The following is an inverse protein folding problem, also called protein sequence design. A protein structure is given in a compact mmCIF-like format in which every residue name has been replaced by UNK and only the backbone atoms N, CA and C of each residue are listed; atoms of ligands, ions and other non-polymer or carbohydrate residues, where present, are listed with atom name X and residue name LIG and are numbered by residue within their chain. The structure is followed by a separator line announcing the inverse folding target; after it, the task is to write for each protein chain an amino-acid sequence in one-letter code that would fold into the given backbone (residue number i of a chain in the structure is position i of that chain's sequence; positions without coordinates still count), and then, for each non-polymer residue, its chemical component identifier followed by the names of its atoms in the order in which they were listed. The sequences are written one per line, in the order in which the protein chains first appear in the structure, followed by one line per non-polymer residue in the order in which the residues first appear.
data_IF_003510538460
#
_entry.id   IF_003510538460
#
_cell.length_a   1.000
_cell.length_b   1.000
_cell.length_c   1.000
_cell.angle_alpha   90.00
_cell.angle_beta   90.00
_cell.angle_gamma   90.00
#
_symmetry.space_group_name_H-M   'P 1'
#
loop_
_entity.id
_entity.type
_entity.pdbx_description
1 polymer ?
#
# COMPACT_ATOMS: atom_id res chain seq x y z
N UNK A 1 -21.56 30.79 30.46
CA UNK A 1 -21.46 29.67 30.44
C UNK A 1 -21.54 28.89 28.97
N UNK A 2 -20.68 28.81 27.89
CA UNK A 2 -20.23 28.80 26.68
C UNK A 2 -21.70 26.98 26.30
N UNK A 3 -21.90 27.18 25.27
CA UNK A 3 -22.80 26.84 24.25
C UNK A 3 -21.87 25.74 23.53
N UNK A 4 -22.29 24.66 24.28
CA UNK A 4 -22.26 23.19 23.15
C UNK A 4 -22.72 23.49 21.94
N UNK A 5 -21.47 22.98 21.45
CA UNK A 5 -21.76 23.27 20.08
C UNK A 5 -21.76 21.42 19.27
N UNK A 6 -22.99 20.85 19.31
CA UNK A 6 -22.85 19.73 18.72
C UNK A 6 -22.72 19.51 16.92
N UNK A 7 -21.55 19.33 16.38
CA UNK A 7 -20.64 19.43 15.36
C UNK A 7 -20.98 18.12 14.77
N UNK A 8 -22.46 17.85 14.10
CA UNK A 8 -22.36 16.73 13.02
C UNK A 8 -21.57 16.70 11.78
N UNK A 9 -20.27 16.58 11.86
CA UNK A 9 -19.00 16.70 10.98
C UNK A 9 -19.04 15.06 10.02
N UNK A 10 -19.76 15.35 9.26
CA UNK A 10 -19.48 13.74 8.37
C UNK A 10 -18.11 14.35 7.97
N UNK A 11 -17.32 13.12 7.87
CA UNK A 11 -15.83 13.47 7.21
C UNK A 11 -15.88 13.57 5.25
N UNK A 12 -17.25 13.65 5.23
CA UNK A 12 -17.47 13.40 3.62
C UNK A 12 -17.44 14.68 3.04
N UNK A 13 -17.74 15.89 3.97
CA UNK A 13 -17.90 17.42 3.69
C UNK A 13 -16.43 18.01 4.38
N UNK A 14 -15.99 17.55 5.20
CA UNK A 14 -14.21 17.93 5.36
C UNK A 14 -13.20 17.34 4.18
N UNK A 15 -13.35 16.62 3.86
CA UNK A 15 -12.89 16.37 2.32
C UNK A 15 -13.08 16.92 1.40
N UNK A 16 -14.55 17.22 0.87
CA UNK A 16 -14.79 17.58 -0.16
C UNK A 16 -14.45 19.38 -0.08
N UNK A 17 -14.36 20.12 0.75
CA UNK A 17 -13.97 22.01 1.26
C UNK A 17 -12.60 21.93 1.23
N UNK A 18 -11.53 21.12 1.71
CA UNK A 18 -10.28 21.04 1.32
C UNK A 18 -9.77 21.03 0.08
N UNK A 19 -10.05 20.28 -0.62
CA UNK A 19 -9.13 19.50 -1.41
C UNK A 19 -9.36 20.22 -3.11
N UNK A 20 -8.65 21.49 -3.35
CA UNK A 20 -8.51 22.03 -4.37
C UNK A 20 -7.79 21.96 -5.47
N UNK A 21 -6.79 20.74 -5.58
CA UNK A 21 -5.95 20.41 -6.37
C UNK A 21 -6.17 19.10 -7.42
N UNK A 22 -6.08 18.78 -8.60
CA UNK A 22 -6.67 17.85 -9.50
C UNK A 22 -5.99 16.03 -9.10
N UNK A 23 -5.52 16.06 -8.41
CA UNK A 23 -4.72 15.14 -8.09
C UNK A 23 -5.32 14.70 -6.81
N UNK A 24 -6.41 13.58 -6.71
CA UNK A 24 -6.78 12.37 -6.02
C UNK A 24 -8.38 11.97 -6.21
N UNK A 25 -8.28 11.07 -7.29
CA UNK A 25 -9.62 10.81 -7.85
C UNK A 25 -10.26 9.47 -6.82
N UNK A 26 -10.15 9.17 -5.53
CA UNK A 26 -10.98 8.62 -5.24
C UNK A 26 -10.97 8.44 -4.06
N UNK A 27 -12.37 9.29 -3.19
CA UNK A 27 -12.97 9.44 -1.75
C UNK A 27 -14.28 9.31 -2.46
N UNK A 28 -14.89 8.25 -2.72
CA UNK A 28 -15.85 7.92 -2.37
C UNK A 28 -15.83 6.58 -1.55
N UNK A 29 -16.51 7.02 -0.60
CA UNK A 29 -16.85 5.71 0.49
C UNK A 29 -16.94 4.52 0.28
N UNK A 30 -16.83 3.17 0.29
CA UNK A 30 -17.78 2.39 -0.28
C UNK A 30 -18.93 2.47 0.68
N UNK A 31 -19.37 2.98 1.93
CA UNK A 31 -20.57 3.05 2.24
C UNK A 31 -20.23 4.64 3.02
N UNK A 32 -21.31 5.24 2.84
CA UNK A 32 -21.53 6.41 3.81
C UNK A 32 -21.17 6.47 5.41
N UNK A 33 -21.72 5.21 5.56
CA UNK A 33 -21.53 4.89 7.18
C UNK A 33 -20.51 4.47 7.91
N UNK A 34 -19.25 4.45 6.63
CA UNK A 34 -17.65 4.77 7.09
C UNK A 34 -17.39 5.66 7.42
N UNK A 35 -17.75 6.86 7.20
CA UNK A 35 -17.21 7.92 7.29
C UNK A 35 -17.68 8.96 8.54
N UNK A 36 -18.61 8.24 9.17
CA UNK A 36 -18.83 8.77 10.57
C UNK A 36 -18.13 8.64 12.11
N UNK A 37 -17.81 10.05 12.51
CA UNK A 37 -16.81 10.11 13.32
C UNK A 37 -17.72 10.90 14.70
N UNK A 38 -17.68 10.41 15.87
CA UNK A 38 -18.28 11.02 17.16
C UNK A 38 -17.68 10.59 18.41
N UNK A 39 -16.75 11.85 18.40
CA UNK A 39 -15.61 12.00 20.05
C UNK A 39 -15.56 13.10 20.24
N UNK A 40 -15.56 13.58 21.32
CA UNK A 40 -14.82 14.32 22.43
C UNK A 40 -14.01 14.21 22.78
N UNK A 41 -12.87 15.42 22.42
CA UNK A 41 -11.74 15.46 22.76
C UNK A 41 -12.01 16.50 24.43
N UNK A 42 -11.13 15.61 25.57
CA UNK A 42 -11.53 16.29 26.81
C UNK A 42 -10.30 17.24 27.58
N UNK A 43 -9.29 16.48 26.74
CA UNK A 43 -7.95 17.08 27.03
C UNK A 43 -7.40 18.10 26.46
N UNK A 44 -6.63 19.24 27.21
CA UNK A 44 -6.54 20.46 26.31
C UNK A 44 -4.91 19.70 25.66
N UNK A 45 -4.04 18.87 26.44
CA UNK A 45 -2.58 18.64 26.18
C UNK A 45 -1.97 17.71 24.76
N UNK A 46 -3.83 17.13 24.38
CA UNK A 46 -3.27 16.60 23.00
C UNK A 46 -3.36 17.41 21.63
N UNK A 47 -2.09 17.34 20.84
CA UNK A 47 -1.83 17.70 19.72
C UNK A 47 -2.44 17.65 18.81
N UNK A 48 -2.58 18.97 17.87
CA UNK A 48 -3.64 18.78 16.74
C UNK A 48 -3.25 17.88 16.00
N UNK A 49 -2.11 17.29 15.44
CA UNK A 49 -1.87 15.95 14.75
C UNK A 49 -2.38 14.46 15.23
N UNK A 50 -2.33 14.44 16.37
CA UNK A 50 -3.04 13.72 17.13
C UNK A 50 -4.51 13.29 16.76
N UNK A 51 -5.18 14.82 17.11
CA UNK A 51 -6.15 14.79 16.84
C UNK A 51 -6.70 14.51 15.36
N UNK A 52 -6.06 14.84 14.73
CA UNK A 52 -6.16 14.71 13.11
C UNK A 52 -6.27 13.48 12.79
N UNK A 53 -5.41 12.96 13.21
CA UNK A 53 -4.70 11.51 13.77
C UNK A 53 -5.94 10.52 13.99
N UNK A 54 -6.31 10.76 14.45
CA UNK A 54 -7.41 10.06 15.77
C UNK A 54 -8.62 10.25 14.46
N UNK A 55 -9.10 11.02 14.01
CA UNK A 55 -10.19 11.58 12.80
C UNK A 55 -10.32 10.64 11.95
N UNK A 56 -9.02 10.53 11.23
CA UNK A 56 -8.55 10.27 10.08
C UNK A 56 -8.69 8.72 10.34
N UNK A 57 -8.26 7.86 11.09
CA UNK A 57 -8.24 6.42 11.58
C UNK A 57 -9.31 6.04 11.62
N UNK A 58 -10.70 6.61 12.29
CA UNK A 58 -12.18 6.03 12.28
C UNK A 58 -12.54 5.64 10.55
N UNK A 59 -11.83 6.37 9.47
CA UNK A 59 -12.09 6.36 8.52
C UNK A 59 -11.59 5.51 7.23
N UNK A 60 -10.02 4.62 8.10
CA UNK A 60 -9.07 4.07 7.52
C UNK A 60 -8.49 4.96 6.71
N UNK A 61 -7.82 6.48 7.23
CA UNK A 61 -7.29 7.67 6.60
C UNK A 61 -6.25 7.19 7.32
N UNK A 62 -4.54 7.32 6.77
CA UNK A 62 -3.50 7.76 7.23
C UNK A 62 -3.17 9.40 7.04
N UNK A 63 -3.00 10.11 8.11
CA UNK A 63 -2.12 11.37 7.66
C UNK A 63 -0.89 11.40 8.03
N UNK A 64 0.07 12.32 7.06
CA UNK A 64 1.45 12.47 7.35
C UNK A 64 1.37 13.78 6.27
N UNK A 65 2.95 14.20 7.03
CA UNK A 65 3.25 15.83 6.65
C UNK A 65 4.41 15.33 5.63
N UNK A 66 4.46 16.02 4.11
CA UNK A 66 4.88 16.14 3.18
C UNK A 66 5.12 17.53 2.67
N UNK A 67 6.23 17.92 2.99
CA UNK A 67 6.94 19.26 2.46
C UNK A 67 5.83 20.55 3.32
N UNK A 68 5.14 19.85 4.04
CA UNK A 68 5.18 21.43 4.92
C UNK A 68 3.01 21.32 4.52
N UNK A 69 2.60 20.13 3.58
CA UNK A 69 1.26 20.09 3.32
C UNK A 69 0.83 18.79 3.96
N UNK A 70 -0.43 18.86 4.78
CA UNK A 70 -0.81 17.63 5.53
C UNK A 70 -1.85 16.92 4.10
N UNK A 71 -1.15 15.53 3.91
CA UNK A 71 -1.53 14.81 3.17
C UNK A 71 -2.49 13.35 3.79
N UNK A 72 -3.60 13.08 2.94
CA UNK A 72 -4.46 11.87 3.53
C UNK A 72 -4.07 10.76 2.75
N UNK A 73 -3.66 9.54 2.85
CA UNK A 73 -4.00 8.05 1.61
C UNK A 73 -4.81 7.67 2.96
N UNK A 74 -5.71 6.89 2.09
CA UNK A 74 -6.76 5.81 2.62
C UNK A 74 -6.31 4.47 2.02
N UNK A 75 -6.05 3.56 3.31
CA UNK A 75 -6.15 2.14 2.89
C UNK A 75 -7.35 0.98 2.56
N UNK A 76 -7.04 1.16 0.94
CA UNK A 76 -8.18 0.54 0.01
C UNK A 76 -7.43 -0.11 -0.89
N UNK A 77 -7.91 -1.12 -1.71
CA UNK A 77 -7.34 -1.86 -2.63
C UNK A 77 -6.69 -1.21 -3.92
N UNK A 78 -5.76 -1.25 -4.70
CA UNK A 78 -5.13 -0.13 -5.35
C UNK A 78 -5.05 -1.45 -6.74
N UNK A 79 -5.45 -0.49 -8.30
CA UNK A 79 -5.04 -1.14 -9.21
C UNK A 79 -3.84 -1.29 -9.94
N UNK A 80 -3.03 -0.59 -9.32
CA UNK A 80 -1.93 -0.63 -10.21
C UNK A 80 -0.50 -0.24 -9.02
N UNK A 81 0.30 -0.33 -9.31
CA UNK A 81 1.73 0.03 -8.68
C UNK A 81 2.42 1.44 -8.62
N UNK A 82 2.21 2.36 -7.84
CA UNK A 82 3.30 3.25 -8.38
C UNK A 82 4.26 3.47 -8.96
N UNK A 83 5.29 2.36 -8.72
CA UNK A 83 6.70 2.66 -9.50
C UNK A 83 7.21 1.10 -9.12
N UNK A 84 8.15 0.75 -10.01
CA UNK A 84 8.86 -0.69 -9.70
C UNK A 84 10.34 -0.26 -9.58
N UNK A 85 10.59 -0.84 -8.58
CA UNK A 85 11.82 -0.70 -7.89
C UNK A 85 12.80 -2.12 -8.25
N UNK A 86 14.23 -2.28 -8.50
CA UNK A 86 14.81 -3.24 -9.00
C UNK A 86 16.41 -3.03 -8.74
N UNK A 87 17.23 -4.03 -8.87
CA UNK A 87 18.71 -3.57 -8.46
C UNK A 87 19.16 -1.69 -9.06
N UNK A 88 18.58 -1.80 -10.18
CA UNK A 88 18.93 -0.33 -10.74
C UNK A 88 18.76 1.10 -10.14
N UNK A 89 17.62 0.74 -9.24
CA UNK A 89 17.23 2.08 -8.31
C UNK A 89 17.23 1.65 -7.38
N UNK A 90 17.68 0.45 -6.73
CA UNK A 90 17.74 -0.02 -4.71
C UNK A 90 19.60 0.08 -5.38
N UNK A 91 19.87 0.19 -3.81
CA UNK A 91 20.96 -0.31 -3.01
C UNK A 91 21.04 -1.49 -2.30
N UNK A 92 21.80 -2.55 -2.58
CA UNK A 92 21.99 -3.33 -1.45
C UNK A 92 22.24 -3.54 0.03
N UNK A 93 22.37 -1.77 0.25
CA UNK A 93 22.52 -1.08 1.46
C UNK A 93 21.06 -1.19 2.42
N UNK A 94 21.41 -1.79 3.79
CA UNK A 94 19.87 -1.93 4.63
C UNK A 94 18.76 -2.98 3.80
N UNK A 95 18.99 -3.67 2.73
CA UNK A 95 17.75 -4.57 2.24
C UNK A 95 17.93 -5.58 3.49
N UNK A 96 16.74 -5.55 4.40
CA UNK A 96 16.22 -6.81 5.20
C UNK A 96 15.12 -7.19 4.74
N UNK A 97 14.48 -8.58 4.58
CA UNK A 97 13.02 -9.40 4.48
C UNK A 97 13.10 -9.50 5.72
N UNK A 98 11.64 -9.39 6.85
CA UNK A 98 11.02 -9.93 7.97
C UNK A 98 9.75 -10.75 7.59
N UNK A 99 9.98 -12.24 7.86
CA UNK A 99 8.54 -12.61 8.06
C UNK A 99 8.42 -12.94 9.36
N UNK A 100 6.95 -12.87 9.46
CA UNK A 100 6.57 -13.24 10.65
C UNK A 100 5.59 -14.02 10.61
N UNK A 101 5.96 -15.42 11.09
CA UNK A 101 5.30 -16.65 11.02
C UNK A 101 4.22 -16.97 12.26
N UNK A 102 3.14 -17.26 11.82
CA UNK A 102 1.86 -17.74 12.92
C UNK A 102 2.15 -19.27 13.98
N UNK A 103 3.40 -18.71 15.07
CA UNK A 103 3.21 -19.65 15.97
C UNK A 103 2.10 -19.49 16.73
N UNK A 104 1.62 -20.74 17.59
CA UNK A 104 0.82 -21.41 18.37
C UNK A 104 0.52 -20.03 19.48
N UNK A 105 1.66 -19.43 19.65
CA UNK A 105 1.23 -18.17 20.71
C UNK A 105 1.53 -16.52 20.04
N UNK A 106 0.89 -16.85 18.61
CA UNK A 106 1.10 -15.19 18.03
C UNK A 106 -0.99 -15.28 18.05
N UNK A 107 -0.96 -13.91 17.45
CA UNK A 107 -2.52 -13.36 17.35
C UNK A 107 -3.19 -14.08 16.42
N UNK A 108 -4.40 -14.47 16.96
CA UNK A 108 -5.17 -15.89 16.37
C UNK A 108 -6.79 -14.76 15.76
N UNK A 109 -6.86 -13.59 16.23
CA UNK A 109 -7.91 -12.69 16.53
C UNK A 109 -7.49 -10.92 16.72
N UNK A 110 -8.89 -10.54 16.56
CA UNK A 110 -8.89 -9.11 17.08
C UNK A 110 -9.70 -9.18 17.82
N UNK A 111 -9.69 -8.26 19.10
CA UNK A 111 -11.07 -7.54 19.88
C UNK A 111 -10.85 -5.85 19.61
N UNK A 112 -11.82 -5.61 19.23
CA UNK A 112 -11.94 -3.95 18.86
C UNK A 112 -12.99 -3.25 19.83
N UNK A 113 -12.76 -2.59 20.67
CA UNK A 113 -13.30 -2.10 21.52
C UNK A 113 -13.90 -0.78 20.59
N UNK A 114 -15.01 -0.49 20.81
CA UNK A 114 -15.78 0.95 20.60
C UNK A 114 -16.74 1.30 21.53
N UNK A 115 -17.34 2.63 20.96
CA UNK A 115 -18.51 3.17 21.88
C UNK A 115 -20.27 2.78 21.61
N UNK A 116 -20.60 1.64 22.42
CA UNK A 116 -22.42 1.82 21.62
C UNK A 116 -23.64 3.11 21.97
N UNK A 117 -23.68 3.72 20.80
CA UNK A 117 -24.29 4.69 20.77
C UNK A 117 -25.50 4.77 21.30
N UNK A 118 -26.49 3.88 21.75
CA UNK A 118 -27.51 3.09 22.66
C UNK A 118 -27.18 3.22 23.79
N UNK A 119 -26.10 2.70 24.45
CA UNK A 119 -25.96 2.25 25.69
C UNK A 119 -24.88 3.22 26.38
N UNK A 120 -23.98 3.93 25.56
CA UNK A 120 -22.92 4.86 25.83
C UNK A 120 -22.02 4.62 26.29
N UNK A 121 -21.98 3.00 26.54
CA UNK A 121 -21.03 2.38 26.97
C UNK A 121 -19.80 1.60 26.02
N UNK A 122 -18.72 1.28 26.78
CA UNK A 122 -17.60 0.35 26.42
C UNK A 122 -18.22 -0.56 25.60
N UNK A 123 -18.27 -1.16 23.87
CA UNK A 123 -18.89 -3.28 23.81
C UNK A 123 -17.97 -2.90 22.49
N UNK A 124 -17.30 -4.37 22.42
CA UNK A 124 -16.47 -5.56 22.13
C UNK A 124 -17.06 -5.94 20.54
N UNK A 125 -16.45 -5.83 19.67
CA UNK A 125 -16.61 -6.82 18.42
C UNK A 125 -15.27 -7.80 18.59
N UNK A 126 -15.68 -8.65 18.89
CA UNK A 126 -14.51 -9.55 18.44
C UNK A 126 -14.51 -10.59 16.69
N UNK A 127 -13.51 -11.02 16.56
CA UNK A 127 -13.24 -11.97 15.38
C UNK A 127 -12.16 -12.61 15.54
N UNK A 128 -12.18 -14.07 15.21
CA UNK A 128 -10.81 -14.80 14.97
C UNK A 128 -10.77 -15.50 13.19
N UNK A 129 -9.52 -15.79 13.34
CA UNK A 129 -8.99 -16.51 11.84
C UNK A 129 -8.67 -18.03 12.28
N UNK A 130 -9.38 -18.79 11.66
CA UNK A 130 -9.54 -19.83 11.51
C UNK A 130 -9.60 -20.87 10.26
N UNK A 131 -7.90 -21.15 9.87
CA UNK A 131 -7.66 -21.56 8.60
C UNK A 131 -7.42 -19.91 7.57
N UNK A 132 -7.90 -19.90 6.54
CA UNK A 132 -7.96 -18.86 5.80
C UNK A 132 -9.36 -17.83 6.02
N UNK A 133 -10.39 -18.30 7.18
CA UNK A 133 -11.38 -17.42 7.10
C UNK A 133 -11.34 -16.55 8.23
N UNK A 134 -12.41 -15.72 8.37
CA UNK A 134 -12.42 -14.80 9.81
C UNK A 134 -13.65 -15.44 9.95
N UNK A 135 -13.82 -15.41 11.11
CA UNK A 135 -15.21 -16.04 11.93
C UNK A 135 -15.55 -15.68 13.23
N UNK A 136 -16.88 -14.79 13.47
CA UNK A 136 -17.25 -14.05 14.63
C UNK A 136 -16.80 -15.07 15.97
N UNK A 137 -15.78 -14.60 16.89
CA UNK A 137 -15.83 -15.19 17.84
C UNK A 137 -14.70 -14.74 18.52
N UNK A 138 -14.24 -15.16 19.87
CA UNK A 138 -13.36 -15.11 20.70
C UNK A 138 -12.28 -15.94 20.31
N UNK A 139 -10.38 -15.45 20.35
CA UNK A 139 -9.58 -16.13 19.48
C UNK A 139 -8.92 -16.59 20.91
N UNK A 140 -7.79 -17.17 20.78
CA UNK A 140 -7.33 -17.65 22.20
C UNK A 140 -6.31 -16.43 22.54
N UNK A 141 -5.55 -16.04 21.43
CA UNK A 141 -4.81 -14.90 21.53
C UNK A 141 -5.14 -13.53 20.67
N UNK A 142 -6.28 -12.92 21.20
CA UNK A 142 -6.76 -11.18 20.24
C UNK A 142 -5.28 -9.85 20.38
N UNK A 143 -5.48 -9.57 19.19
CA UNK A 143 -4.96 -8.38 19.23
C UNK A 143 -5.49 -7.18 19.63
N UNK A 144 -5.83 -6.48 20.85
CA UNK A 144 -6.59 -5.60 21.30
C UNK A 144 -6.44 -4.15 20.87
N UNK A 145 -7.43 -3.76 20.02
CA UNK A 145 -7.64 -2.50 19.53
C UNK A 145 -8.73 -1.44 20.02
N UNK A 146 -7.98 -0.37 20.72
CA UNK A 146 -8.91 0.45 21.31
C UNK A 146 -9.23 1.75 20.40
N UNK A 147 -11.01 1.65 19.78
CA UNK A 147 -11.06 3.05 18.96
C UNK A 147 -12.62 3.56 19.09
N UNK A 148 -12.27 4.02 20.39
CA UNK A 148 -13.24 4.99 21.67
C UNK A 148 -14.23 5.78 20.68
N UNK A 149 -13.74 6.62 19.49
CA UNK A 149 -14.12 7.24 18.81
C UNK A 149 -15.16 6.98 17.87
N UNK A 150 -15.10 5.71 17.36
CA UNK A 150 -16.54 5.12 16.48
C UNK A 150 -17.12 4.11 17.74
N UNK A 151 -18.76 5.26 16.92
CA UNK A 151 -19.69 4.77 16.71
C UNK A 151 -20.77 3.63 16.19
N UNK A 152 -20.68 3.43 15.57
CA UNK A 152 -21.14 2.38 14.67
C UNK A 152 -20.63 1.13 15.19
N UNK A 153 -21.36 -0.03 14.91
CA UNK A 153 -21.44 -1.24 15.04
C UNK A 153 -20.67 -1.48 13.42
N UNK A 154 -21.61 -1.05 12.41
CA UNK A 154 -20.89 -1.23 11.14
C UNK A 154 -19.36 -0.83 11.07
N UNK A 155 -19.11 0.23 11.07
CA UNK A 155 -17.34 0.83 11.21
C UNK A 155 -16.48 -0.19 12.39
N UNK A 156 -16.91 -0.62 13.58
CA UNK A 156 -16.49 -1.69 14.89
C UNK A 156 -16.41 -3.06 13.99
N UNK A 157 -17.01 -3.52 13.14
CA UNK A 157 -16.85 -4.85 12.44
C UNK A 157 -16.01 -4.87 10.77
N UNK A 158 -16.52 -3.69 10.29
CA UNK A 158 -15.45 -3.14 9.25
C UNK A 158 -14.05 -3.29 9.27
N UNK A 159 -13.66 -2.59 10.51
CA UNK A 159 -12.27 -2.71 10.49
C UNK A 159 -11.90 -3.77 11.63
N UNK A 160 -12.35 -4.36 12.42
CA UNK A 160 -12.35 -5.60 13.26
C UNK A 160 -11.79 -6.72 11.70
N UNK A 161 -12.20 -7.13 10.74
CA UNK A 161 -12.24 -8.14 9.85
C UNK A 161 -10.95 -7.39 8.86
N UNK A 162 -10.82 -5.96 9.21
CA UNK A 162 -9.79 -5.86 8.02
C UNK A 162 -8.56 -6.03 8.56
N UNK A 163 -8.32 -5.88 10.09
CA UNK A 163 -7.76 -6.47 10.90
C UNK A 163 -7.04 -7.76 11.08
N UNK A 164 -7.95 -8.68 10.87
CA UNK A 164 -8.02 -9.95 11.05
C UNK A 164 -7.28 -10.45 10.07
N UNK A 165 -8.10 -10.17 8.61
CA UNK A 165 -7.16 -10.28 7.50
C UNK A 165 -5.97 -9.71 7.27
N UNK A 166 -5.03 -9.01 7.71
CA UNK A 166 -3.70 -8.21 7.70
C UNK A 166 -3.73 -9.72 8.43
N UNK A 167 -3.71 -9.94 9.66
CA UNK A 167 -3.04 -11.10 9.87
C UNK A 167 -2.50 -12.24 9.30
N UNK A 168 -3.34 -12.18 8.02
CA UNK A 168 -3.58 -13.40 7.36
C UNK A 168 -2.65 -13.11 6.28
N UNK A 169 -2.68 -12.23 5.59
CA UNK A 169 -2.41 -11.86 4.10
C UNK A 169 -1.10 -10.85 4.08
N UNK A 170 -0.68 -10.03 5.64
CA UNK A 170 0.75 -9.40 5.69
C UNK A 170 1.25 -9.54 6.80
N UNK A 171 2.22 -10.79 6.11
CA UNK A 171 2.97 -11.42 7.21
C UNK A 171 4.87 -11.11 6.67
N UNK A 172 4.84 -10.70 5.88
CA UNK A 172 6.02 -10.09 5.39
C UNK A 172 6.53 -8.85 5.33
N UNK A 173 7.36 -7.74 5.83
CA UNK A 173 7.99 -6.55 6.15
C UNK A 173 9.24 -6.61 5.18
N UNK A 174 9.55 -5.47 4.64
CA UNK A 174 10.98 -5.27 3.97
C UNK A 174 11.55 -4.15 4.42
N UNK A 175 12.86 -4.09 4.56
CA UNK A 175 13.45 -2.67 4.73
C UNK A 175 14.54 -2.50 3.14
N UNK A 176 14.15 -1.82 2.59
CA UNK A 176 14.84 -1.74 1.13
C UNK A 176 15.51 0.24 1.21
N UNK A 177 16.38 0.45 0.44
CA UNK A 177 17.18 1.90 0.31
C UNK A 177 17.42 1.45 -0.77
N UNK A 178 16.64 3.02 -1.47
CA UNK A 178 16.16 3.46 -2.64
C UNK A 178 16.96 4.58 -3.02
N UNK A 179 17.02 4.81 -4.69
CA UNK A 179 17.84 6.19 -5.24
C UNK A 179 16.52 7.38 -4.57
N UNK A 180 16.61 8.33 -5.55
CA UNK A 180 15.95 9.71 -5.94
C UNK A 180 14.83 8.91 -6.23
N UNK A 181 14.16 8.32 -6.98
CA UNK A 181 13.36 7.72 -7.53
C UNK A 181 11.86 7.50 -6.26
N UNK A 182 12.17 7.02 -5.27
CA UNK A 182 11.81 6.61 -3.76
C UNK A 182 11.80 8.56 -3.31
N UNK A 183 11.91 9.49 -3.74
CA UNK A 183 11.73 10.83 -3.07
C UNK A 183 9.97 11.22 -3.25
N UNK A 184 9.82 11.01 -4.34
CA UNK A 184 7.86 11.24 -5.32
C UNK A 184 7.01 10.45 -4.43
N UNK A 185 7.38 9.33 -3.77
CA UNK A 185 6.48 7.89 -3.55
C UNK A 185 5.93 8.68 -1.43
N UNK A 186 4.90 8.09 -1.83
CA UNK A 186 4.41 8.40 -0.43
C UNK A 186 3.90 7.35 0.50
N UNK A 187 3.65 7.48 1.58
CA UNK A 187 3.33 6.81 2.47
C UNK A 187 1.82 6.39 2.12
N UNK A 188 1.56 4.89 2.63
CA UNK A 188 0.28 4.17 2.03
C UNK A 188 0.27 3.70 0.28
N UNK A 189 1.51 4.28 -0.34
CA UNK A 189 1.40 4.03 -1.75
C UNK A 189 1.86 2.52 -2.33
N UNK A 190 1.23 1.58 -3.03
CA UNK A 190 1.59 0.29 -3.53
C UNK A 190 2.77 0.58 -4.42
N UNK A 191 4.04 -0.34 -4.13
CA UNK A 191 4.38 -0.26 -5.30
C UNK A 191 5.45 -1.94 -5.47
N UNK A 192 5.95 -2.04 -6.97
CA UNK A 192 6.83 -3.03 -7.03
C UNK A 192 7.59 -3.00 -6.75
N UNK A 193 8.54 -3.85 -6.23
CA UNK A 193 9.96 -4.30 -5.51
C UNK A 193 10.24 -5.66 -5.83
N UNK A 194 11.03 -5.62 -7.09
CA UNK A 194 12.17 -7.39 -7.12
C UNK A 194 12.45 -7.58 -6.25
N UNK A 195 12.74 -8.72 -5.63
CA UNK A 195 13.56 -9.30 -4.73
C UNK A 195 15.35 -9.63 -5.53
N UNK A 196 16.41 -8.99 -5.23
CA UNK A 196 17.77 -8.60 -6.10
C UNK A 196 18.08 -10.23 -5.62
N UNK A 197 17.70 -11.07 -4.88
CA UNK A 197 18.23 -12.46 -4.83
C UNK A 197 17.41 -13.59 -5.05
N UNK A 198 15.90 -13.30 -5.88
CA UNK A 198 15.76 -14.53 -6.77
C UNK A 198 15.71 -14.22 -7.78
N UNK A 199 16.00 -15.66 -8.48
CA UNK A 199 16.69 -15.96 -9.66
C UNK A 199 15.36 -15.96 -10.39
N UNK A 200 14.01 -16.13 -10.20
CA UNK A 200 12.58 -16.45 -10.83
C UNK A 200 12.23 -14.74 -11.67
N UNK A 201 12.60 -14.05 -10.64
CA UNK A 201 12.26 -12.59 -10.98
C UNK A 201 13.39 -11.85 -11.80
N UNK A 202 13.11 -11.46 -12.93
CA UNK A 202 14.01 -10.99 -13.51
C UNK A 202 14.16 -9.67 -13.96
N UNK A 203 14.82 -8.99 -13.63
CA UNK A 203 14.90 -7.22 -14.01
C UNK A 203 16.44 -6.52 -14.36
N UNK A 204 16.03 -5.54 -14.77
CA UNK A 204 17.12 -4.41 -15.47
C UNK A 204 16.56 -3.25 -15.94
N UNK A 205 17.24 -2.78 -17.16
CA UNK A 205 16.89 -1.26 -17.82
C UNK A 205 16.69 -1.26 -19.59
N UNK A 206 15.53 -0.80 -19.78
CA UNK A 206 15.69 -0.80 -21.20
C UNK A 206 16.71 -0.03 -21.80
N UNK A 207 17.30 -0.66 -23.11
CA UNK A 207 18.23 -0.29 -23.86
C UNK A 207 18.07 0.95 -25.36
N UNK A 208 16.40 -0.06 -25.42
CA UNK A 208 16.27 0.66 -26.36
C UNK A 208 14.99 -0.40 -26.79
N UNK A 209 13.75 0.39 -28.02
CA UNK A 209 12.84 -0.14 -28.71
C UNK A 209 12.92 -0.07 -29.89
N UNK A 210 12.28 -1.21 -30.47
CA UNK A 210 12.26 -1.27 -32.05
C UNK A 210 10.59 -1.95 -31.97
N UNK A 211 9.17 -0.99 -32.22
CA UNK A 211 7.84 -1.01 -32.43
C UNK A 211 7.48 -1.92 -31.29
N UNK A 212 7.37 -3.36 -31.07
CA UNK A 212 6.87 -4.19 -29.77
C UNK A 212 8.03 -4.55 -29.09
N UNK A 213 9.02 -4.90 -29.95
CA UNK A 213 10.30 -5.24 -29.35
C UNK A 213 11.13 -3.98 -28.17
N UNK A 214 11.65 -4.78 -27.66
CA UNK A 214 12.23 -4.25 -26.31
C UNK A 214 14.10 -4.85 -26.35
N UNK A 215 14.53 -4.27 -25.97
CA UNK A 215 16.20 -4.42 -25.92
C UNK A 215 16.51 -4.29 -24.21
N UNK A 216 17.49 -4.80 -23.29
CA UNK A 216 17.34 -5.16 -22.08
C UNK A 216 18.95 -4.93 -21.72
N UNK A 217 19.39 -4.48 -20.96
CA UNK A 217 20.83 -5.08 -20.05
C UNK A 217 20.91 -6.21 -19.78
N UNK A 218 19.98 -7.18 -19.23
CA UNK A 218 20.62 -8.31 -18.67
C UNK A 218 20.45 -9.18 -19.69
N UNK A 219 20.06 -10.42 -19.91
CA UNK A 219 19.63 -11.47 -20.82
C UNK A 219 18.66 -12.10 -19.54
N UNK A 220 17.22 -12.49 -20.51
CA UNK A 220 15.86 -12.95 -20.12
C UNK A 220 16.02 -14.69 -20.25
N UNK A 221 15.20 -15.15 -19.13
CA UNK A 221 15.44 -16.47 -19.42
C UNK A 221 13.90 -17.12 -19.15
N UNK A 222 13.24 -17.30 -20.68
CA UNK A 222 12.14 -17.56 -20.84
C UNK A 222 11.77 -19.00 -20.12
N UNK A 223 10.74 -19.13 -18.71
CA UNK A 223 10.54 -20.84 -18.53
C UNK A 223 8.93 -21.04 -18.68
N UNK A 224 8.23 -20.39 -18.53
CA UNK A 224 7.10 -20.44 -18.54
C UNK A 224 6.15 -18.70 -19.45
N UNK A 225 4.96 -18.38 -19.14
CA UNK A 225 4.32 -17.72 -19.73
C UNK A 225 4.06 -16.47 -18.50
N UNK A 226 5.78 -15.79 -19.18
CA UNK A 226 6.05 -14.68 -18.61
C UNK A 226 5.13 -13.16 -18.07
N UNK A 227 4.89 -12.15 -18.12
CA UNK A 227 4.96 -10.74 -17.85
C UNK A 227 5.61 -9.68 -17.56
N UNK A 228 5.56 -8.90 -18.28
CA UNK A 228 6.61 -7.61 -17.62
C UNK A 228 5.18 -6.62 -17.79
N UNK A 229 6.30 -5.82 -16.46
CA UNK A 229 6.03 -4.57 -16.18
C UNK A 229 7.28 -3.47 -16.72
N UNK A 230 7.01 -2.33 -17.20
CA UNK A 230 7.77 -1.52 -17.83
C UNK A 230 7.53 -0.10 -17.06
N UNK A 231 8.79 0.99 -16.71
CA UNK A 231 8.35 2.37 -16.07
C UNK A 231 8.87 3.06 -17.25
N UNK A 232 7.88 4.21 -17.32
CA UNK A 232 7.87 5.84 -18.40
C UNK A 232 9.43 6.14 -17.86
N UNK A 233 9.54 7.11 -18.48
CA UNK A 233 10.59 8.16 -17.58
C UNK A 233 10.25 9.10 -16.81
N UNK A 234 8.90 9.26 -16.37
CA UNK A 234 8.36 9.68 -15.28
C UNK A 234 8.15 8.71 -13.91
N UNK A 235 8.73 7.35 -14.30
CA UNK A 235 8.64 6.39 -12.84
C UNK A 235 7.39 5.95 -13.11
N UNK A 236 6.55 5.99 -13.89
CA UNK A 236 4.78 5.62 -13.79
C UNK A 236 5.06 3.97 -14.60
N UNK A 237 4.33 3.45 -13.76
CA UNK A 237 4.53 2.07 -13.90
C UNK A 237 3.65 1.34 -15.25
N UNK A 238 3.62 0.73 -16.63
CA UNK A 238 2.34 0.09 -17.32
C UNK A 238 1.62 -0.92 -16.80
N UNK A 239 0.98 -1.30 -17.34
CA UNK A 239 -0.01 -2.55 -17.42
C UNK A 239 0.83 -3.39 -17.37
N UNK A 240 0.42 -4.82 -16.99
CA UNK A 240 1.17 -6.30 -17.54
C UNK A 240 0.99 -6.41 -18.39
N UNK A 241 1.85 -6.84 -19.35
CA UNK A 241 1.64 -7.63 -20.81
C UNK A 241 2.31 -8.39 -21.11
N UNK A 242 1.87 -9.69 -22.06
CA UNK A 242 2.42 -10.98 -21.54
C UNK A 242 4.33 -10.57 -22.69
N UNK A 243 5.01 -11.06 -22.40
CA UNK A 243 6.64 -11.17 -22.77
C UNK A 243 6.76 -12.18 -23.19
N UNK A 244 7.14 -12.01 -24.61
CA UNK A 244 7.50 -12.56 -25.76
C UNK A 244 9.20 -13.31 -26.15
N UNK A 245 10.09 -14.13 -26.18
CA UNK A 245 11.08 -14.59 -26.63
C UNK A 245 11.06 -13.92 -27.77
N UNK A 246 12.56 -12.88 -27.96
CA UNK A 246 12.89 -12.96 -29.28
C UNK A 246 13.68 -14.14 -30.02
N UNK A 247 13.53 -14.55 -30.93
CA UNK A 247 14.75 -15.57 -31.64
C UNK A 247 15.69 -15.12 -31.94
N UNK A 248 16.90 -15.99 -30.92
CA UNK A 248 18.29 -15.22 -31.48
C UNK A 248 18.83 -14.67 -30.73
N UNK A 249 18.05 -13.41 -30.03
CA UNK A 249 18.31 -12.49 -29.01
C UNK A 249 17.63 -12.87 -27.63
N UNK A 250 18.80 -13.20 -26.69
CA UNK A 250 18.22 -13.51 -25.25
C UNK A 250 18.42 -11.67 -24.53
N UNK A 251 18.92 -11.19 -24.95
CA UNK A 251 18.58 -9.62 -24.05
C UNK A 251 17.63 -8.69 -24.80
N UNK A 252 16.38 -9.67 -25.50
CA UNK A 252 15.12 -8.97 -25.72
C UNK A 252 13.93 -10.07 -26.01
N UNK A 253 12.97 -8.82 -25.54
CA UNK A 253 11.86 -9.44 -25.78
C UNK A 253 10.31 -8.89 -26.17
N UNK A 254 9.49 -9.51 -26.45
CA UNK A 254 8.41 -8.73 -27.47
C UNK A 254 6.86 -8.43 -26.50
N UNK A 255 6.57 -7.19 -26.31
CA UNK A 255 5.52 -6.86 -25.59
C UNK A 255 4.55 -6.13 -26.46
N UNK A 256 3.09 -5.92 -26.48
CA UNK A 256 2.08 -5.30 -27.17
C UNK A 256 2.21 -4.06 -26.05
N UNK A 257 3.14 -3.74 -25.53
CA UNK A 257 3.04 -2.24 -24.91
C UNK A 257 2.73 -0.90 -25.80
N UNK A 258 1.53 -0.11 -25.44
CA UNK A 258 1.50 1.35 -26.25
C UNK A 258 2.65 1.68 -25.96
N UNK A 259 2.68 2.86 -27.25
CA UNK A 259 3.93 4.02 -27.33
C UNK A 259 3.60 4.83 -25.86
N UNK A 260 4.65 4.29 -25.40
CA UNK A 260 5.37 5.03 -23.92
C UNK A 260 6.38 6.05 -23.90
N UNK A 261 6.60 7.29 -23.17
CA UNK A 261 8.33 7.58 -23.85
C UNK A 261 9.37 7.23 -22.54
N UNK A 262 9.86 6.12 -23.04
CA UNK A 262 11.14 5.70 -22.52
C UNK A 262 12.16 6.54 -22.14
N UNK A 263 12.74 6.62 -20.56
CA UNK A 263 14.08 7.22 -20.70
C UNK A 263 15.36 6.13 -20.95
N UNK A 264 15.81 6.43 -21.73
CA UNK A 264 17.01 5.78 -22.58
C UNK A 264 18.55 6.49 -22.06
N UNK A 265 19.14 5.46 -21.28
CA UNK A 265 20.37 6.45 -20.38
C UNK A 265 21.24 6.70 -21.84
N UNK A 266 21.55 7.69 -21.64
CA UNK A 266 22.49 8.19 -22.67
C UNK A 266 23.79 9.27 -21.82
N UNK A 267 24.39 8.86 -20.55
CA UNK A 267 25.56 8.95 -19.95
C UNK A 267 26.04 10.23 -19.78
N UNK A 268 24.64 11.28 -20.21
CA UNK A 268 24.92 12.79 -19.88
C UNK A 268 23.14 13.21 -19.39
N UNK A 269 22.48 13.10 -19.88
CA UNK A 269 21.14 14.07 -19.73
C UNK A 269 20.26 13.22 -19.25
N UNK A 270 20.44 12.01 -19.67
CA UNK A 270 19.70 10.66 -18.78
C UNK A 270 20.59 9.66 -18.29
N UNK A 271 20.28 10.04 -16.42
CA UNK A 271 20.89 9.17 -15.58
C UNK A 271 20.32 7.76 -15.45
N UNK A 272 18.56 8.14 -15.13
CA UNK A 272 17.46 7.34 -14.78
C UNK A 272 16.76 6.89 -16.00
N UNK A 273 17.17 5.27 -16.41
CA UNK A 273 16.90 4.94 -17.42
C UNK A 273 15.17 3.82 -16.62
N UNK A 274 14.31 4.41 -18.13
CA UNK A 274 13.01 3.42 -17.84
C UNK A 274 13.62 1.75 -17.47
N UNK A 275 12.62 0.57 -16.71
CA UNK A 275 12.57 -0.49 -16.41
C UNK A 275 12.16 -1.44 -16.29
N UNK A 276 11.89 -2.45 -16.27
CA UNK A 276 11.54 -3.53 -16.55
C UNK A 276 11.64 -4.63 -15.07
N UNK A 277 10.52 -5.13 -14.97
CA UNK A 277 10.20 -6.34 -14.14
C UNK A 277 9.83 -7.52 -14.76
N UNK A 278 10.38 -8.33 -15.22
CA UNK A 278 9.71 -10.08 -15.77
C UNK A 278 9.55 -11.09 -14.92
N UNK A 279 8.43 -11.73 -15.19
CA UNK A 279 8.15 -12.91 -14.21
C UNK A 279 6.72 -13.31 -14.47
N UNK A 280 6.45 -14.75 -13.67
CA UNK A 280 5.50 -15.20 -14.05
C UNK A 280 3.88 -13.93 -13.15
N UNK A 281 3.01 -14.53 -13.73
CA UNK A 281 1.81 -13.59 -12.74
C UNK A 281 1.95 -13.96 -11.37
N UNK A 282 1.87 -15.39 -11.20
CA UNK A 282 2.17 -15.66 -9.31
C UNK A 282 2.95 -14.30 -8.89
N UNK A 283 4.85 -15.11 -9.32
CA UNK A 283 5.51 -13.87 -8.37
C UNK A 283 5.63 -12.05 -8.56
N UNK A 284 4.70 -11.80 -9.88
CA UNK A 284 4.85 -10.11 -9.92
C UNK A 284 3.48 -10.13 -8.87
N UNK A 285 2.58 -10.73 -8.62
CA UNK A 285 1.58 -10.42 -6.88
C UNK A 285 2.49 -10.40 -5.58
N UNK A 286 3.18 -11.32 -5.65
CA UNK A 286 4.49 -11.62 -4.59
C UNK A 286 5.07 -10.44 -4.58
N UNK A 287 5.25 -9.60 -5.34
CA UNK A 287 5.99 -8.42 -5.69
C UNK A 287 5.55 -7.05 -5.06
N UNK A 288 4.36 -7.47 -4.90
CA UNK A 288 3.48 -5.85 -4.39
C UNK A 288 3.81 -5.62 -3.07
N UNK A 289 4.17 -4.11 -2.77
CA UNK A 289 4.55 -4.05 -1.68
C UNK A 289 3.54 -2.61 -1.30
N UNK A 290 3.12 -2.06 0.23
CA UNK A 290 2.81 -0.54 0.73
C UNK A 290 3.66 0.04 1.39
N UNK A 291 4.03 1.13 1.39
CA UNK A 291 4.90 1.94 2.09
C UNK A 291 4.56 2.55 3.84
N UNK A 292 4.93 2.00 4.29
CA UNK A 292 4.67 1.78 5.72
C UNK A 292 4.80 3.47 6.46
N UNK A 293 6.90 3.74 5.88
CA UNK A 293 7.42 4.47 6.28
C UNK A 293 8.52 4.91 5.04
N UNK A 294 9.02 6.28 5.55
CA UNK A 294 9.69 6.74 4.34
C UNK A 294 10.62 7.60 5.29
N UNK A 295 11.77 7.17 5.22
CA UNK A 295 13.05 8.18 6.24
C UNK A 295 14.14 8.78 5.48
N UNK A 296 14.11 9.95 5.49
CA UNK A 296 15.11 10.39 3.94
C UNK A 296 16.48 10.21 4.99
N UNK A 297 17.15 9.80 3.43
CA UNK A 297 19.17 9.27 4.33
C UNK A 297 19.74 10.52 3.69
N UNK A 298 21.57 10.62 3.94
CA UNK A 298 22.03 11.06 3.38
C UNK A 298 22.74 10.98 1.93
N UNK A 299 22.35 11.73 1.17
CA UNK A 299 22.99 11.86 0.27
C UNK A 299 22.46 11.17 -1.28
N UNK A 300 20.59 11.61 -0.80
CA UNK A 300 19.94 11.43 -1.69
C UNK A 300 19.58 10.12 -2.05
N UNK A 301 19.69 9.07 -0.74
CA UNK A 301 19.03 7.78 -0.82
C UNK A 301 18.14 8.01 0.18
N UNK A 302 16.91 7.20 0.28
CA UNK A 302 15.92 7.04 1.00
C UNK A 302 15.37 5.49 1.64
N UNK A 303 15.47 5.09 2.80
CA UNK A 303 15.17 4.26 3.43
C UNK A 303 13.39 4.66 3.50
N UNK A 304 12.95 3.07 2.78
CA UNK A 304 11.62 3.09 2.63
C UNK A 304 11.48 1.40 3.91
N UNK A 305 10.41 1.40 4.64
CA UNK A 305 10.00 0.31 5.19
C UNK A 305 8.71 0.10 4.84
N UNK A 306 8.36 -1.29 3.88
CA UNK A 306 6.97 -1.97 3.08
C UNK A 306 6.93 -3.25 4.19
N UNK A 307 5.66 -3.00 3.71
CA UNK A 307 4.78 -4.09 3.99
C UNK A 307 3.89 -4.95 3.02
N UNK A 308 3.65 -6.42 3.03
CA UNK A 308 2.83 -7.09 1.65
C UNK A 308 1.93 -6.63 1.75
N UNK A 309 1.49 -6.78 0.19
CA UNK A 309 0.75 -5.89 -0.38
C UNK A 309 -0.60 -7.09 -0.95
N UNK A 310 -1.65 -7.72 -0.43
CA UNK A 310 -3.01 -8.34 -1.28
C UNK A 310 -4.10 -8.14 -1.39
N UNK A 311 -4.17 -8.21 -2.62
CA UNK A 311 -6.19 -7.73 -2.97
C UNK A 311 -7.01 -8.45 -2.36
N UNK A 312 -7.14 -9.68 -1.74
CA UNK A 312 -7.45 -10.23 -0.85
C UNK A 312 -7.67 -9.90 0.57
N UNK A 313 -6.48 -9.05 1.18
CA UNK A 313 -6.77 -8.43 2.28
C UNK A 313 -8.46 -7.48 1.75
N UNK A 314 -9.00 -6.91 1.10
CA UNK A 314 -10.20 -5.87 0.55
C UNK A 314 -11.33 -6.81 0.49
N UNK A 315 -11.22 -8.07 -0.17
CA UNK A 315 -12.33 -8.42 -0.50
C UNK A 315 -13.57 -9.68 0.41
N UNK A 316 -14.20 -8.67 1.02
CA UNK A 316 -14.83 -8.86 2.44
C UNK A 316 -16.17 -8.45 2.33
N UNK A 317 -16.95 -9.05 2.92
CA UNK A 317 -18.64 -8.27 3.28
C UNK A 317 -19.04 -8.28 4.25
N UNK A 318 -19.20 -6.88 5.08
CA UNK A 318 -19.19 -6.71 6.19
C UNK A 318 -20.34 -7.57 6.54
N UNK A 319 -20.68 -8.32 7.11
CA UNK A 319 -21.85 -8.69 8.21
C UNK A 319 -23.03 -8.27 8.99
N UNK A 320 -22.57 -7.23 9.64
CA UNK A 320 -23.34 -6.05 10.12
C UNK A 320 -24.22 -5.26 9.28
N UNK A 321 -25.61 -5.31 9.30
CA UNK A 321 -26.30 -4.53 8.43
C UNK A 321 -26.74 -3.48 9.16
#
# INVERSE_FOLDING_TARGET
MQSCTRGLLSLAYLFRSWMHKPYIKYLLLPDARLGYFDYTFDDEDVSIGERIQTICDAARVVCFWDDGVLSFVRDEARTYPSTVFNTRNMTADQYAMTFDMTLPGGFDGVELQYRDPSTNKQAFVRYRVSGDSVVPGRGNKQKKISMMFVRNLYQATDRAILECRRLIYQRLSMNISALADAEWLNIGEMIQVVDMFDSNQQSGEIRGRQGDVFYTSEAINFTENMFVVITDRQGNVTQRYAALPVDGNRKAFQAPVPQIDLALWDGKNVQSPSRYAIATDEELNKTLWVISSKNPGNGGKNTLSVSEYNDEMYNYTNPAT
#
